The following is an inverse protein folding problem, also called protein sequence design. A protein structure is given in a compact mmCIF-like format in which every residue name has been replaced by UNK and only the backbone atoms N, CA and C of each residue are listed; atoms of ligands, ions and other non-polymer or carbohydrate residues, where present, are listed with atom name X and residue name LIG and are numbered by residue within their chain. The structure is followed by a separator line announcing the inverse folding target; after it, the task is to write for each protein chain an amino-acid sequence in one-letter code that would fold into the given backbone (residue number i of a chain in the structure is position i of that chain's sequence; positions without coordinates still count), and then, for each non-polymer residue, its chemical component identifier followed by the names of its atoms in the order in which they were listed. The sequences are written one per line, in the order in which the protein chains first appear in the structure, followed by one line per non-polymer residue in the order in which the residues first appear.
data_IF_602317982078
#
_entry.id   IF_602317982078
#
_cell.length_a   1.000
_cell.length_b   1.000
_cell.length_c   1.000
_cell.angle_alpha   90.00
_cell.angle_beta   90.00
_cell.angle_gamma   90.00
#
_symmetry.space_group_name_H-M   'P 1'
#
loop_
_entity.id
_entity.type
_entity.pdbx_description
1 polymer ?
#
# COMPACT_ATOMS: atom_id res chain seq x y z
N UNK A 1 3.75 3.78 28.55
CA UNK A 1 3.83 4.73 27.55
C UNK A 1 4.36 4.31 26.16
N UNK A 2 4.00 4.70 25.20
CA UNK A 2 4.63 3.80 23.87
C UNK A 2 4.70 5.10 22.87
N UNK A 3 5.83 5.30 22.60
CA UNK A 3 6.41 6.18 21.57
C UNK A 3 6.86 5.37 20.15
N UNK A 4 6.32 6.03 19.19
CA UNK A 4 7.10 5.33 18.06
C UNK A 4 8.04 5.94 17.31
N UNK A 5 9.00 5.64 16.46
CA UNK A 5 10.28 5.81 16.11
C UNK A 5 10.68 5.89 14.44
N UNK A 6 9.88 5.60 14.22
CA UNK A 6 9.71 4.90 12.86
C UNK A 6 9.36 4.02 12.35
N UNK A 7 8.90 4.07 10.85
CA UNK A 7 8.40 2.91 10.01
C UNK A 7 9.54 1.80 9.18
N UNK A 8 9.32 0.76 8.70
CA UNK A 8 10.30 -0.34 9.05
C UNK A 8 10.17 -0.08 7.15
N UNK A 9 9.54 1.00 6.49
CA UNK A 9 9.55 1.05 5.04
C UNK A 9 10.84 2.02 4.65
N UNK A 10 11.19 1.31 3.71
CA UNK A 10 12.32 2.56 2.80
C UNK A 10 11.71 3.58 2.01
N UNK A 11 12.53 4.89 1.89
CA UNK A 11 11.89 5.98 1.43
C UNK A 11 12.99 6.03 -0.37
N UNK A 12 12.28 6.43 -1.03
CA UNK A 12 12.88 6.62 -2.07
C UNK A 12 13.21 7.80 -2.24
N UNK A 13 12.05 8.59 -2.17
CA UNK A 13 12.24 10.42 -1.72
C UNK A 13 12.81 10.76 -0.74
N UNK A 14 13.68 11.76 -0.82
CA UNK A 14 14.21 12.42 0.77
C UNK A 14 12.89 13.24 0.91
N UNK A 15 12.11 13.24 2.53
CA UNK A 15 10.86 13.98 2.71
C UNK A 15 11.24 14.96 3.12
N UNK A 16 11.84 16.13 2.11
CA UNK A 16 12.30 17.65 2.31
C UNK A 16 11.56 17.86 2.88
N UNK A 17 9.38 17.87 2.15
CA UNK A 17 8.54 18.54 2.86
C UNK A 17 8.17 18.41 4.56
N UNK A 18 8.47 17.10 4.28
CA UNK A 18 8.27 16.56 6.10
C UNK A 18 9.20 17.91 7.10
N UNK A 19 10.39 17.77 6.79
CA UNK A 19 11.56 18.38 7.47
C UNK A 19 11.28 19.59 7.38
N UNK A 20 10.85 20.10 6.20
CA UNK A 20 10.25 22.19 5.91
C UNK A 20 9.38 22.42 6.86
N UNK A 21 8.14 21.51 6.80
CA UNK A 21 6.85 21.99 7.90
C UNK A 21 7.69 21.22 9.56
N UNK A 22 8.33 20.69 9.53
CA UNK A 22 8.95 20.18 11.13
C UNK A 22 9.12 21.41 11.74
N UNK A 23 10.54 22.12 10.58
CA UNK A 23 11.65 22.85 11.24
C UNK A 23 10.57 24.28 10.86
N UNK A 24 9.81 24.99 10.20
CA UNK A 24 8.83 25.82 9.90
C UNK A 24 8.14 25.66 11.55
N UNK A 25 7.39 24.69 11.64
CA UNK A 25 6.63 24.36 13.18
C UNK A 25 7.39 25.06 14.49
N UNK A 26 8.76 24.56 14.65
CA UNK A 26 9.47 24.63 15.67
C UNK A 26 9.76 25.99 15.60
N UNK A 27 10.24 26.47 14.46
CA UNK A 27 11.09 28.22 14.12
C UNK A 27 9.49 29.24 14.72
N UNK A 28 8.03 28.96 14.11
CA UNK A 28 7.07 29.39 14.65
C UNK A 28 6.49 29.12 15.83
N UNK A 29 6.89 28.61 16.48
CA UNK A 29 6.46 27.75 18.34
C UNK A 29 7.72 28.51 19.07
N UNK A 30 9.18 28.30 18.61
CA UNK A 30 10.28 28.82 19.32
C UNK A 30 9.92 30.90 19.07
N UNK A 31 9.56 31.60 18.16
CA UNK A 31 9.40 32.64 17.91
C UNK A 31 8.29 33.35 18.92
N UNK A 32 6.79 32.95 18.59
CA UNK A 32 5.84 32.82 20.01
C UNK A 32 6.21 32.87 21.33
N UNK A 33 7.07 31.64 21.25
CA UNK A 33 7.46 31.10 22.77
C UNK A 33 8.47 32.90 23.44
N UNK A 34 9.61 33.00 22.54
CA UNK A 34 10.33 34.17 22.55
C UNK A 34 9.58 35.87 22.92
N UNK A 35 8.53 35.50 22.16
CA UNK A 35 7.45 36.88 22.00
C UNK A 35 6.84 37.00 23.71
N UNK A 36 6.27 36.18 23.89
CA UNK A 36 5.98 35.61 25.01
C UNK A 36 6.57 35.95 26.47
N UNK A 37 7.57 35.66 26.45
CA UNK A 37 8.88 35.99 27.12
C UNK A 37 8.68 37.90 27.76
N UNK A 38 8.57 38.65 26.50
CA UNK A 38 8.67 39.69 26.25
C UNK A 38 7.07 40.97 26.71
N UNK A 39 6.67 40.52 26.23
CA UNK A 39 4.92 40.52 25.66
C UNK A 39 3.67 39.36 25.42
N UNK A 40 3.42 39.30 26.95
CA UNK A 40 2.38 38.16 26.79
C UNK A 40 1.12 38.16 26.32
N UNK A 41 0.52 39.66 26.39
CA UNK A 41 -0.65 39.67 25.52
C UNK A 41 -0.56 40.17 23.87
N UNK A 42 0.67 40.13 23.67
CA UNK A 42 0.96 40.71 22.16
C UNK A 42 1.00 39.00 21.44
N UNK A 43 1.62 38.23 22.56
CA UNK A 43 1.65 36.60 21.71
C UNK A 43 0.69 36.09 21.98
N UNK A 44 -0.06 36.53 22.69
CA UNK A 44 -1.76 35.87 22.63
C UNK A 44 -3.05 36.27 21.60
N UNK A 45 -2.62 37.96 21.71
CA UNK A 45 -3.42 38.41 20.22
C UNK A 45 -2.42 37.60 18.67
N UNK A 46 -1.80 37.17 18.68
CA UNK A 46 -1.06 36.22 17.62
C UNK A 46 -2.07 35.52 17.70
N UNK A 47 -1.41 34.44 18.66
CA UNK A 47 -2.19 33.00 18.29
C UNK A 47 -3.95 32.91 18.16
N UNK A 48 -4.32 33.93 18.93
CA UNK A 48 -5.77 34.26 18.41
C UNK A 48 -6.08 34.36 17.39
N UNK A 49 -5.20 35.09 16.36
CA UNK A 49 -5.14 35.78 15.32
C UNK A 49 -4.95 34.47 14.20
N UNK A 50 -4.12 33.34 14.99
CA UNK A 50 -3.87 32.49 13.31
C UNK A 50 -4.39 31.17 13.89
N UNK A 51 -4.99 31.23 14.85
CA UNK A 51 -5.90 29.78 15.41
C UNK A 51 -6.81 29.30 14.51
N UNK A 52 -7.65 28.37 14.58
CA UNK A 52 -9.34 27.95 14.47
C UNK A 52 -9.70 28.64 15.52
N UNK A 53 -10.98 29.34 14.93
CA UNK A 53 -11.89 29.87 15.90
C UNK A 53 -13.33 29.92 15.01
N UNK A 54 -14.59 29.61 15.71
CA UNK A 54 -15.99 29.25 15.02
C UNK A 54 -16.60 30.43 15.26
N UNK A 55 -18.12 30.05 14.41
CA UNK A 55 -18.43 31.97 15.09
C UNK A 55 -18.11 32.59 14.18
N UNK A 56 -18.27 33.76 14.65
CA UNK A 56 -18.32 35.26 13.98
C UNK A 56 -17.14 35.57 14.10
N UNK A 57 -16.37 35.01 15.28
CA UNK A 57 -14.69 34.76 15.10
C UNK A 57 -13.68 34.30 14.12
N UNK A 58 -14.65 33.21 13.17
CA UNK A 58 -13.74 32.42 11.99
C UNK A 58 -13.14 33.43 10.97
N UNK A 59 -11.73 33.14 10.38
CA UNK A 59 -10.87 33.59 9.64
C UNK A 59 -10.29 33.16 9.37
N UNK A 60 -11.04 32.37 7.85
CA UNK A 60 -10.30 31.49 6.44
C UNK A 60 -8.70 30.80 7.05
N UNK A 61 -7.91 31.53 7.02
CA UNK A 61 -6.19 31.47 7.10
C UNK A 61 -6.24 31.03 8.70
N UNK A 62 -6.84 30.77 9.63
CA UNK A 62 -6.81 30.27 10.59
C UNK A 62 -6.81 28.29 10.21
N UNK A 63 -7.86 28.43 9.70
CA UNK A 63 -7.76 26.50 8.52
C UNK A 63 -6.06 25.98 8.37
N UNK A 64 -5.56 27.12 7.76
CA UNK A 64 -3.88 26.56 7.51
C UNK A 64 -2.86 26.99 8.46
N UNK A 65 -2.70 28.40 9.07
CA UNK A 65 -2.16 28.61 9.83
C UNK A 65 -2.21 28.06 11.44
N UNK A 66 -2.83 27.53 11.74
CA UNK A 66 -3.46 27.13 13.14
C UNK A 66 -2.43 25.87 13.36
N UNK A 67 -2.01 24.89 11.86
CA UNK A 67 -1.07 23.93 11.97
C UNK A 67 0.09 24.13 12.39
N UNK A 68 0.29 25.35 12.39
CA UNK A 68 1.54 25.90 12.94
C UNK A 68 1.90 26.09 14.19
N UNK A 69 1.03 26.53 14.98
CA UNK A 69 0.72 27.30 16.38
C UNK A 69 0.79 25.87 17.05
N UNK A 70 1.15 26.31 18.47
CA UNK A 70 1.07 24.56 19.53
C UNK A 70 0.64 25.40 20.77
N UNK A 71 0.36 25.15 21.63
CA UNK A 71 0.21 25.73 23.32
C UNK A 71 1.02 25.36 24.16
N UNK A 72 2.38 24.32 23.75
CA UNK A 72 3.60 23.67 24.84
C UNK A 72 4.14 23.13 23.49
N UNK A 73 5.26 23.10 24.37
CA UNK A 73 6.62 22.03 24.23
C UNK A 73 5.98 20.61 23.85
N UNK A 74 5.52 19.84 25.07
CA UNK A 74 4.99 18.76 24.66
C UNK A 74 3.78 18.35 23.73
N UNK A 75 3.12 19.32 23.62
CA UNK A 75 1.86 19.58 22.16
C UNK A 75 2.81 18.90 21.07
N UNK A 76 3.88 19.67 20.93
CA UNK A 76 4.94 20.18 19.75
C UNK A 76 5.83 18.84 19.77
N UNK A 77 6.11 18.31 20.70
CA UNK A 77 7.18 17.54 20.54
C UNK A 77 6.53 15.99 20.27
N UNK A 78 4.98 15.59 20.79
CA UNK A 78 4.00 15.19 20.16
C UNK A 78 3.91 14.76 18.55
N UNK A 79 2.81 15.95 18.28
CA UNK A 79 3.03 16.21 16.59
C UNK A 79 3.87 16.53 16.03
N UNK A 80 4.87 16.37 16.20
CA UNK A 80 6.38 16.55 15.45
C UNK A 80 6.99 15.20 15.17
N UNK A 81 6.95 14.80 16.17
CA UNK A 81 7.05 13.19 16.56
C UNK A 81 6.08 12.40 15.33
N UNK A 82 5.17 12.44 15.44
CA UNK A 82 4.09 11.92 14.82
C UNK A 82 4.42 12.00 13.27
N UNK A 83 4.21 13.57 12.78
CA UNK A 83 4.75 13.87 11.38
C UNK A 83 6.23 13.63 11.05
N UNK A 84 6.95 13.47 11.66
CA UNK A 84 8.00 12.78 11.56
C UNK A 84 8.20 11.42 10.98
N UNK A 85 7.34 10.57 12.08
CA UNK A 85 7.26 8.78 11.90
C UNK A 85 5.97 8.77 10.61
N UNK A 86 5.26 9.19 10.10
CA UNK A 86 4.61 8.90 9.04
C UNK A 86 4.54 9.83 8.27
N UNK A 87 4.87 11.01 7.97
CA UNK A 87 5.25 12.01 6.70
C UNK A 87 6.11 12.29 5.89
N UNK A 88 6.85 11.01 5.93
CA UNK A 88 7.88 10.43 4.94
C UNK A 88 7.39 9.89 4.03
N UNK A 89 6.34 8.46 4.46
CA UNK A 89 6.01 7.47 3.95
C UNK A 89 4.89 8.17 3.14
N UNK A 90 4.51 8.61 3.07
CA UNK A 90 2.98 9.98 2.70
C UNK A 90 3.49 10.44 1.71
N UNK A 91 4.89 11.48 2.01
CA UNK A 91 5.49 12.56 1.38
C UNK A 91 6.09 11.18 0.26
N UNK A 92 7.17 10.59 0.53
CA UNK A 92 7.05 9.85 -0.76
C UNK A 92 6.20 8.73 -1.69
N UNK A 93 5.22 8.72 -1.43
CA UNK A 93 3.75 8.38 -2.15
C UNK A 93 3.59 9.45 -3.08
N UNK A 94 3.15 10.83 -2.65
CA UNK A 94 2.67 11.94 -3.09
C UNK A 94 3.83 12.53 -3.66
N UNK A 95 5.24 12.58 -3.66
CA UNK A 95 5.63 13.73 -4.23
C UNK A 95 5.78 14.52 -3.26
N UNK A 96 6.39 15.69 -3.16
CA UNK A 96 6.61 16.67 -2.25
C UNK A 96 5.71 17.63 -2.78
N UNK A 97 4.91 18.09 -3.72
CA UNK A 97 3.78 18.86 -3.62
C UNK A 97 2.82 18.48 -3.18
N UNK A 98 2.04 17.20 -3.58
CA UNK A 98 0.92 16.41 -3.64
C UNK A 98 1.14 16.24 -2.04
N UNK A 99 2.05 16.00 -1.14
CA UNK A 99 2.10 16.00 -0.18
C UNK A 99 2.00 17.22 0.61
N UNK A 100 2.58 18.65 0.46
CA UNK A 100 1.99 19.56 0.80
C UNK A 100 0.68 19.95 0.85
N UNK A 101 0.40 20.00 -0.66
CA UNK A 101 -0.84 20.44 -0.74
C UNK A 101 -1.72 19.36 0.20
N UNK A 102 -1.94 18.42 0.25
CA UNK A 102 -3.12 17.01 0.81
C UNK A 102 -2.27 18.03 2.69
N UNK A 103 -1.62 18.17 3.01
CA UNK A 103 -1.36 17.76 4.31
C UNK A 103 -1.92 19.79 4.92
N UNK A 104 -1.73 20.72 4.10
CA UNK A 104 -2.63 21.69 4.24
C UNK A 104 -4.25 21.60 4.04
N UNK A 105 -4.88 20.66 2.93
CA UNK A 105 -6.17 20.68 3.03
C UNK A 105 -6.79 19.97 4.31
N UNK A 106 -5.43 18.58 4.81
CA UNK A 106 -5.98 18.22 6.04
C UNK A 106 -6.10 18.81 7.16
N UNK A 107 -5.45 19.79 7.37
CA UNK A 107 -5.57 21.14 8.41
C UNK A 107 -6.80 21.58 7.93
N UNK A 108 -6.98 22.04 6.64
CA UNK A 108 -8.30 22.82 6.47
C UNK A 108 -9.34 22.09 6.60
N UNK A 109 -9.55 20.53 6.45
CA UNK A 109 -10.56 19.85 6.53
C UNK A 109 -11.00 20.18 8.33
N UNK A 110 -10.03 19.52 9.11
CA UNK A 110 -10.06 19.23 10.49
C UNK A 110 -10.25 20.68 11.22
N UNK A 111 -10.02 21.89 10.45
CA UNK A 111 -10.03 23.40 11.52
C UNK A 111 -11.58 23.57 10.88
N UNK A 112 -11.58 23.27 9.39
CA UNK A 112 -13.42 23.85 9.53
C UNK A 112 -14.47 22.65 10.15
N UNK A 113 -14.05 21.65 10.45
CA UNK A 113 -15.08 20.29 11.35
C UNK A 113 -15.17 21.00 12.70
N UNK A 114 -13.93 21.72 13.25
CA UNK A 114 -13.52 22.20 14.58
C UNK A 114 -14.64 23.70 14.38
N UNK A 115 -14.76 24.48 13.46
CA UNK A 115 -15.08 25.96 13.49
C UNK A 115 -16.76 25.62 13.13
N UNK A 116 -17.12 24.42 12.96
CA UNK A 116 -18.36 24.33 12.47
C UNK A 116 -19.36 23.85 13.76
N UNK A 117 -18.25 22.95 14.45
CA UNK A 117 -18.72 22.31 15.95
C UNK A 117 -18.65 23.38 16.85
N UNK A 118 -17.70 24.04 17.29
CA UNK A 118 -17.59 25.23 17.75
C UNK A 118 -18.43 25.90 18.24
N UNK A 119 -19.70 25.41 19.09
CA UNK A 119 -21.03 26.65 19.23
C UNK A 119 -20.04 26.87 20.19
N UNK A 120 -20.49 28.44 20.47
CA UNK A 120 -19.88 29.49 21.95
C UNK A 120 -21.01 29.29 22.44
N UNK A 121 -21.11 28.89 23.45
CA UNK A 121 -21.94 28.82 24.79
C UNK A 121 -21.24 31.05 25.05
N UNK A 122 -22.29 31.82 25.58
CA UNK A 122 -22.49 32.97 25.91
C UNK A 122 -22.49 32.24 27.34
N UNK A 123 -21.69 33.12 28.45
CA UNK A 123 -21.92 33.08 29.41
C UNK A 123 -22.07 34.54 30.26
N UNK A 124 -22.72 35.09 30.86
CA UNK A 124 -23.24 36.13 31.38
C UNK A 124 -22.44 35.78 33.07
N UNK A 125 -21.34 37.08 32.96
CA UNK A 125 -20.46 36.87 34.44
C UNK A 125 -20.43 38.39 35.08
N UNK A 126 -21.29 39.19 35.59
CA UNK A 126 -21.29 40.07 36.05
C UNK A 126 -21.62 41.12 35.07
N UNK A 127 -21.99 40.97 34.31
CA UNK A 127 -22.82 41.92 33.46
C UNK A 127 -22.08 42.04 32.20
N UNK A 128 -21.33 41.33 31.98
CA UNK A 128 -20.19 40.85 30.48
C UNK A 128 -20.56 39.57 30.04
N UNK A 129 -20.72 39.90 29.10
CA UNK A 129 -20.92 38.50 27.35
C UNK A 129 -19.26 37.94 27.72
N UNK A 130 -19.43 36.73 28.35
CA UNK A 130 -18.00 36.22 28.11
C UNK A 130 -18.02 35.08 27.09
N UNK A 131 -17.49 35.19 25.53
CA UNK A 131 -17.32 34.15 24.57
C UNK A 131 -16.48 33.05 25.29
N UNK A 132 -16.55 31.82 25.30
CA UNK A 132 -15.89 31.07 25.63
C UNK A 132 -15.77 29.99 24.81
N UNK A 133 -14.75 30.22 23.51
CA UNK A 133 -14.47 29.08 22.74
C UNK A 133 -13.02 28.45 23.44
N UNK A 134 -12.99 27.24 23.16
CA UNK A 134 -11.22 26.53 23.23
C UNK A 134 -11.00 26.82 21.67
N UNK A 135 -9.78 27.62 21.44
CA UNK A 135 -9.62 27.58 19.84
C UNK A 135 -8.63 26.24 19.33
N UNK A 136 -9.11 25.89 18.45
CA UNK A 136 -8.27 24.56 17.84
C UNK A 136 -6.63 24.91 16.94
N UNK A 137 -5.88 24.90 17.82
CA UNK A 137 -4.32 25.21 17.95
C UNK A 137 -3.46 23.77 17.52
N UNK A 138 -2.64 23.59 16.56
CA UNK A 138 -1.98 22.47 16.30
C UNK A 138 -1.66 21.76 15.02
N UNK A 139 -0.63 20.82 14.73
CA UNK A 139 -0.64 20.35 14.04
C UNK A 139 -1.19 19.20 13.46
N UNK A 140 -2.17 18.35 14.81
CA UNK A 140 -2.50 17.23 14.98
C UNK A 140 -3.71 16.77 13.97
N UNK A 141 -4.73 17.78 13.57
CA UNK A 141 -5.74 17.57 12.28
C UNK A 141 -5.29 17.13 11.24
N UNK A 142 -3.77 18.26 11.02
CA UNK A 142 -3.33 17.95 9.33
C UNK A 142 -2.38 16.00 9.64
N UNK A 143 -1.87 16.06 10.71
CA UNK A 143 -1.67 14.49 11.32
C UNK A 143 -2.39 13.48 11.33
N UNK A 144 -3.54 13.83 11.44
CA UNK A 144 -4.31 12.82 11.40
C UNK A 144 -5.04 12.52 10.17
N UNK A 145 -5.43 13.81 9.19
CA UNK A 145 -4.99 13.25 7.97
C UNK A 145 -4.08 12.51 7.50
N UNK A 146 -2.75 12.94 7.68
CA UNK A 146 -1.46 11.78 7.06
C UNK A 146 -1.78 10.37 7.63
N UNK A 147 -1.77 9.97 9.20
CA UNK A 147 -1.90 9.23 9.43
C UNK A 147 -3.43 7.84 9.29
N UNK A 148 -4.36 8.86 8.49
CA UNK A 148 -5.33 8.45 7.89
C UNK A 148 -4.88 7.58 6.61
N UNK A 149 -4.75 8.63 5.73
CA UNK A 149 -3.91 8.40 4.59
C UNK A 149 -2.74 7.35 4.60
N UNK A 150 -2.02 7.15 5.91
CA UNK A 150 -1.22 5.98 5.66
C UNK A 150 -1.81 4.63 6.07
N UNK A 151 -3.06 4.69 6.46
CA UNK A 151 -3.61 3.27 6.92
C UNK A 151 -4.35 2.63 5.80
N UNK A 152 -4.50 3.41 4.79
CA UNK A 152 -5.02 3.40 2.94
C UNK A 152 -3.74 2.93 2.57
N UNK A 153 -2.78 3.32 1.93
CA UNK A 153 -1.56 3.21 1.20
C UNK A 153 -0.58 2.01 2.04
N UNK A 154 -0.65 2.29 3.20
CA UNK A 154 0.41 1.10 4.37
C UNK A 154 -0.73 0.33 4.95
N UNK A 155 -1.14 -0.15 5.36
CA UNK A 155 -1.80 -1.26 6.12
C UNK A 155 -1.51 -2.19 6.84
N UNK A 156 -0.36 -2.80 6.18
CA UNK A 156 0.42 -3.72 6.44
C UNK A 156 2.14 -3.53 7.20
N UNK A 157 2.42 -2.53 7.48
CA UNK A 157 3.62 -1.38 7.56
C UNK A 157 3.64 -1.57 9.23
N UNK A 158 5.14 -1.90 9.96
CA UNK A 158 5.21 -1.96 11.01
C UNK A 158 6.20 -0.43 11.91
N UNK A 159 4.89 -0.09 12.97
CA UNK A 159 6.55 0.89 13.51
C UNK A 159 6.92 0.31 14.16
N UNK A 160 8.26 0.93 14.39
CA UNK A 160 9.05 0.74 15.65
C UNK A 160 8.58 1.45 16.93
N UNK A 161 8.26 0.91 18.11
CA UNK A 161 7.92 1.63 19.18
C UNK A 161 9.19 1.11 20.30
N UNK A 162 9.39 2.44 21.07
CA UNK A 162 9.80 2.13 22.00
C UNK A 162 8.65 2.01 23.32
N UNK A 163 8.64 1.08 23.58
CA UNK A 163 7.71 0.49 25.00
C UNK A 163 8.06 0.79 26.19
N UNK A 164 7.80 2.25 26.99
CA UNK A 164 8.68 2.49 28.31
C UNK A 164 8.52 1.66 29.39
N UNK A 165 7.33 1.23 29.23
CA UNK A 165 6.60 -0.06 30.54
C UNK A 165 7.69 -1.04 30.80
N UNK A 166 8.15 -1.92 29.73
CA UNK A 166 8.89 -2.97 28.93
C UNK A 166 10.35 -2.62 28.79
N UNK A 167 10.41 -1.32 28.75
CA UNK A 167 12.04 -0.83 28.21
C UNK A 167 12.58 -1.43 27.09
N UNK A 168 11.72 -1.68 26.17
CA UNK A 168 12.54 -2.90 25.23
C UNK A 168 11.67 -2.10 23.75
N UNK A 169 12.09 -2.48 22.57
CA UNK A 169 12.14 -1.76 21.02
C UNK A 169 10.87 -2.75 20.35
N UNK A 170 9.86 -2.63 20.03
CA UNK A 170 8.82 -3.69 19.42
C UNK A 170 8.51 -3.28 18.06
N UNK A 171 8.52 -3.91 17.32
CA UNK A 171 7.31 -3.68 15.79
C UNK A 171 6.24 -3.74 15.98
N UNK A 172 5.22 -2.81 15.86
CA UNK A 172 3.84 -2.64 15.75
C UNK A 172 2.84 -2.46 14.83
N UNK A 173 1.69 -3.30 14.31
CA UNK A 173 1.22 -2.69 12.84
C UNK A 173 1.18 -1.43 13.06
N UNK A 174 1.41 -0.66 12.26
CA UNK A 174 0.91 0.93 12.25
C UNK A 174 -0.89 0.75 12.58
N UNK A 175 -1.49 0.04 12.03
CA UNK A 175 -2.98 0.18 12.10
C UNK A 175 -3.72 -0.51 13.51
N UNK A 176 -2.31 -0.65 14.24
CA UNK A 176 -2.75 -0.93 16.22
C UNK A 176 -2.72 0.85 16.64
N UNK A 177 -1.90 1.53 16.15
CA UNK A 177 -1.06 2.74 17.11
C UNK A 177 -2.61 3.91 16.38
N UNK A 178 -2.15 3.69 15.00
CA UNK A 178 -3.39 4.34 14.48
C UNK A 178 -4.86 4.30 14.91
N UNK A 179 -5.28 3.07 14.56
CA UNK A 179 -6.47 3.07 15.04
C UNK A 179 -6.99 2.78 16.67
N UNK A 180 -6.07 2.58 17.29
CA UNK A 180 -6.42 3.00 19.03
C UNK A 180 -6.49 4.31 19.05
N UNK A 181 -5.65 5.63 18.86
CA UNK A 181 -6.11 6.75 18.26
C UNK A 181 -7.31 7.16 17.85
N UNK A 182 -7.52 6.77 16.78
CA UNK A 182 -9.18 6.58 16.21
C UNK A 182 -10.18 6.71 17.77
N UNK A 183 -10.21 5.25 17.81
CA UNK A 183 -11.22 4.65 18.84
C UNK A 183 -11.05 5.13 20.22
N UNK A 184 -9.93 5.74 20.23
CA UNK A 184 -9.45 7.05 21.78
C UNK A 184 -10.54 8.01 21.68
N UNK A 185 -10.40 9.01 19.98
CA UNK A 185 -11.53 10.55 20.18
C UNK A 185 -12.40 9.87 19.58
N UNK A 186 -13.22 8.43 19.44
CA UNK A 186 -14.64 8.32 19.41
C UNK A 186 -14.86 7.99 20.44
N UNK A 187 -14.56 7.16 21.22
CA UNK A 187 -14.24 6.89 22.85
C UNK A 187 -14.63 8.52 24.01
N UNK A 188 -13.97 9.85 23.59
CA UNK A 188 -13.95 10.45 24.45
C UNK A 188 -15.16 11.57 23.78
N UNK A 189 -15.30 11.48 22.42
CA UNK A 189 -16.47 12.17 22.20
C UNK A 189 -17.79 11.65 22.57
N UNK A 190 -17.79 10.45 22.52
CA UNK A 190 -19.30 9.84 23.20
C UNK A 190 -19.65 9.66 24.80
N UNK A 191 -18.22 10.36 25.75
CA UNK A 191 -18.15 10.44 27.26
C UNK A 191 -18.35 11.44 27.40
N UNK A 192 -18.56 12.78 26.43
CA UNK A 192 -18.91 13.85 26.88
C UNK A 192 -17.04 14.96 27.09
N UNK A 193 -16.47 14.39 26.80
CA UNK A 193 -14.79 14.90 27.15
C UNK A 193 -14.76 16.20 27.41
N UNK A 194 -14.20 17.07 28.02
CA UNK A 194 -14.01 18.69 27.54
C UNK A 194 -13.71 18.81 26.49
N UNK A 195 -12.70 18.13 25.77
CA UNK A 195 -12.42 18.11 24.49
C UNK A 195 -12.53 18.00 23.15
N UNK A 196 -13.93 17.81 23.71
CA UNK A 196 -15.03 16.99 22.20
C UNK A 196 -14.82 17.82 20.96
N UNK A 197 -14.47 18.69 20.99
CA UNK A 197 -14.63 19.41 19.74
C UNK A 197 -13.48 19.26 19.29
N UNK A 198 -11.75 19.01 19.98
CA UNK A 198 -10.68 18.67 19.44
C UNK A 198 -10.49 17.21 18.99
N UNK A 199 -11.44 16.73 19.89
CA UNK A 199 -11.50 15.08 18.98
C UNK A 199 -12.22 15.20 17.84
N UNK A 200 -13.33 15.78 17.45
CA UNK A 200 -14.48 15.51 16.42
C UNK A 200 -13.49 16.36 15.35
N UNK A 201 -12.22 16.89 15.38
CA UNK A 201 -11.47 17.75 14.42
C UNK A 201 -10.23 17.02 14.37
N UNK A 202 -10.15 16.00 14.61
CA UNK A 202 -9.57 14.67 14.89
C UNK A 202 -9.77 13.88 13.59
N UNK A 203 -10.86 13.59 14.19
CA UNK A 203 -11.78 12.71 13.09
C UNK A 203 -11.83 12.91 11.90
N UNK A 204 -11.90 14.31 11.44
CA UNK A 204 -12.37 15.17 10.55
C UNK A 204 -11.47 14.61 9.75
N UNK A 205 -9.83 15.16 10.35
CA UNK A 205 -9.01 14.90 9.79
C UNK A 205 -8.72 13.27 9.14
N UNK A 206 -8.85 12.38 10.32
CA UNK A 206 -8.27 11.09 9.68
C UNK A 206 -9.20 10.48 8.64
N UNK A 207 -10.86 10.87 8.60
CA UNK A 207 -11.58 10.77 7.89
C UNK A 207 -11.11 11.30 5.99
N UNK A 208 -11.14 12.58 6.52
CA UNK A 208 -10.22 13.52 4.84
C UNK A 208 -9.09 12.84 4.49
N UNK A 209 -7.78 12.07 5.35
CA UNK A 209 -6.98 11.54 4.38
C UNK A 209 -7.28 10.32 4.17
N UNK A 210 -8.28 9.69 4.66
CA UNK A 210 -8.29 8.19 4.32
C UNK A 210 -9.02 8.19 3.10
N UNK A 211 -10.74 8.90 2.92
CA UNK A 211 -11.49 9.19 2.02
C UNK A 211 -10.19 9.80 0.33
N UNK A 212 -9.74 10.78 0.63
CA UNK A 212 -8.60 11.40 -0.22
C UNK A 212 -7.49 10.15 -0.81
N UNK A 213 -7.06 9.22 0.11
CA UNK A 213 -6.17 8.32 -0.02
C UNK A 213 -6.77 7.27 -0.94
N UNK A 214 -7.94 7.19 -0.84
CA UNK A 214 -8.82 5.79 -1.32
C UNK A 214 -9.14 6.25 -2.73
N UNK A 215 -10.04 7.66 -2.67
CA UNK A 215 -9.80 8.32 -4.14
C UNK A 215 -8.56 8.49 -5.28
N UNK A 216 -7.88 9.00 -4.38
CA UNK A 216 -6.67 8.94 -5.56
C UNK A 216 -5.93 7.64 -6.05
N UNK A 217 -6.21 6.58 -4.99
CA UNK A 217 -5.57 5.32 -5.60
C UNK A 217 -6.71 4.77 -6.53
N UNK A 218 -7.70 4.95 -6.28
CA UNK A 218 -9.42 4.91 -7.30
C UNK A 218 -9.14 5.19 -8.37
N UNK A 219 -8.52 6.27 -8.78
CA UNK A 219 -8.58 7.37 -9.89
C UNK A 219 -7.08 6.88 -10.43
N UNK A 220 -5.73 6.51 -9.88
CA UNK A 220 -4.72 6.14 -10.23
C UNK A 220 -3.92 7.73 -10.34
N UNK A 221 -4.15 8.43 -9.52
CA UNK A 221 -3.22 9.73 -9.76
C UNK A 221 -1.91 9.30 -8.87
N UNK A 222 -2.40 8.20 -7.64
CA UNK A 222 -1.29 7.63 -7.39
C UNK A 222 -0.81 6.35 -7.36
N UNK A 223 0.63 6.18 -7.42
CA UNK A 223 1.05 4.73 -7.76
C UNK A 223 0.36 3.83 -6.63
N UNK A 224 -0.33 2.49 -7.47
CA UNK A 224 -1.13 1.84 -6.35
C UNK A 224 0.21 0.55 -6.03
N UNK A 225 0.07 0.21 -5.05
CA UNK A 225 1.15 -1.06 -4.22
C UNK A 225 0.04 -2.09 -4.04
N UNK A 226 0.92 -3.32 -4.64
CA UNK A 226 0.30 -4.56 -4.61
C UNK A 226 -0.14 -4.78 -2.57
N UNK A 227 0.09 -4.23 -2.05
CA UNK A 227 -0.02 -4.24 -0.92
C UNK A 227 -0.99 -3.00 0.02
N UNK A 228 -1.13 -2.17 -1.09
CA UNK A 228 -2.69 -0.87 -0.77
C UNK A 228 -4.13 -1.05 -0.16
N UNK A 229 -4.39 -0.66 0.74
CA UNK A 229 -5.67 -1.03 1.56
C UNK A 229 -7.11 -1.04 -0.04
N UNK A 230 -7.09 -0.73 -0.84
CA UNK A 230 -7.73 -0.73 -1.94
C UNK A 230 -7.61 -2.31 -3.00
N UNK A 231 -6.37 -2.25 -2.99
CA UNK A 231 -6.01 -3.20 -3.48
C UNK A 231 -6.12 -5.30 -2.42
N UNK A 232 -5.88 -4.88 -1.56
CA UNK A 232 -6.45 -5.74 -0.70
C UNK A 232 -7.93 -6.19 -0.68
N UNK A 233 -8.58 -5.17 -0.80
CA UNK A 233 -10.00 -5.21 -0.87
C UNK A 233 -10.38 -5.82 -1.63
N UNK A 234 -10.21 -5.35 -3.29
CA UNK A 234 -10.01 -6.37 -4.61
C UNK A 234 -10.05 -7.47 -4.54
N UNK A 235 -8.49 -7.85 -3.72
CA UNK A 235 -7.75 -9.48 -3.34
C UNK A 235 -9.24 -10.25 -2.68
N UNK A 236 -9.34 -9.47 -1.82
CA UNK A 236 -10.38 -10.41 -0.58
C UNK A 236 -11.66 -10.62 -1.30
N UNK A 237 -12.00 -9.59 -1.98
CA UNK A 237 -13.94 -9.41 -2.80
C UNK A 237 -13.67 -11.12 -4.20
N UNK A 238 -11.95 -10.61 -4.97
CA UNK A 238 -12.13 -12.04 -5.76
C UNK A 238 -11.81 -13.14 -5.41
N UNK A 239 -11.06 -13.47 -3.99
CA UNK A 239 -10.99 -15.03 -3.02
C UNK A 239 -12.83 -15.37 -2.51
N UNK A 240 -13.42 -13.91 -2.25
CA UNK A 240 -14.94 -14.04 -1.99
C UNK A 240 -15.96 -14.88 -2.83
N UNK A 241 -15.98 -14.33 -4.01
CA UNK A 241 -16.33 -14.85 -5.22
C UNK A 241 -16.05 -15.91 -5.48
N UNK A 242 -14.43 -16.52 -5.57
CA UNK A 242 -13.93 -17.56 -6.03
C UNK A 242 -14.51 -18.83 -4.87
N UNK A 243 -14.45 -18.29 -3.53
CA UNK A 243 -15.45 -19.69 -2.62
C UNK A 243 -16.16 -19.69 -2.56
N UNK A 244 -17.10 -18.63 -3.54
CA UNK A 244 -18.98 -18.26 -3.41
C UNK A 244 -19.29 -19.70 -4.69
N UNK A 245 -17.97 -18.95 -5.57
CA UNK A 245 -18.03 -20.26 -7.24
C UNK A 245 -17.83 -21.53 -6.83
N UNK A 246 -17.04 -21.52 -6.05
CA UNK A 246 -16.59 -23.29 -5.29
C UNK A 246 -16.83 -23.80 -4.50
N UNK A 247 -18.48 -23.19 -3.67
CA UNK A 247 -19.15 -24.06 -2.55
C UNK A 247 -20.11 -24.80 -3.40
N UNK A 248 -20.10 -26.28 -2.88
CA UNK A 248 -20.83 -27.38 -3.91
C UNK A 248 -22.33 -27.34 -3.73
N UNK A 249 -23.07 -26.20 -3.00
CA UNK A 249 -24.37 -25.84 -3.10
C UNK A 249 -25.26 -25.13 -4.72
N UNK A 250 -24.08 -24.46 -5.17
CA UNK A 250 -24.73 -23.29 -6.19
C UNK A 250 -24.51 -24.13 -7.94
N UNK A 251 -23.81 -24.74 -7.63
CA UNK A 251 -23.37 -25.62 -9.03
C UNK A 251 -23.23 -26.74 -8.51
N UNK A 252 -25.05 -27.41 -8.82
CA UNK A 252 -25.47 -28.94 -9.35
C UNK A 252 -24.59 -28.85 -11.10
N UNK A 253 -23.93 -29.24 -11.65
CA UNK A 253 -23.74 -29.10 -13.02
C UNK A 253 -25.04 -29.52 -13.66
N UNK A 254 -25.63 -28.72 -14.33
CA UNK A 254 -26.91 -29.28 -15.25
C UNK A 254 -25.67 -30.32 -15.91
N UNK A 255 -26.42 -31.37 -16.01
CA UNK A 255 -26.06 -32.44 -17.08
C UNK A 255 -25.77 -31.97 -18.30
N UNK A 256 -25.08 -31.26 -18.29
CA UNK A 256 -24.77 -31.63 -20.45
C UNK A 256 -24.75 -32.90 -20.61
N UNK A 257 -25.45 -32.91 -21.40
CA UNK A 257 -25.58 -34.00 -22.06
C UNK A 257 -24.18 -34.09 -22.76
N UNK A 258 -23.22 -35.19 -22.04
CA UNK A 258 -22.09 -35.42 -22.52
C UNK A 258 -22.44 -35.99 -24.07
N UNK A 259 -22.17 -35.15 -25.35
CA UNK A 259 -22.19 -35.79 -26.12
C UNK A 259 -21.23 -37.34 -26.40
N UNK A 260 -21.58 -38.33 -26.32
CA UNK A 260 -20.92 -39.52 -26.61
C UNK A 260 -19.88 -39.38 -27.30
N UNK A 261 -18.63 -38.87 -27.27
CA UNK A 261 -17.39 -38.91 -27.78
C UNK A 261 -16.95 -40.32 -27.19
N UNK A 262 -16.40 -41.51 -27.95
CA UNK A 262 -15.72 -42.31 -27.59
C UNK A 262 -14.71 -42.65 -26.52
N UNK A 263 -14.83 -43.03 -25.59
CA UNK A 263 -13.05 -42.90 -24.91
C UNK A 263 -12.41 -42.39 -25.15
N UNK A 264 -11.16 -41.51 -25.51
CA UNK A 264 -10.27 -41.58 -25.99
C UNK A 264 -9.60 -41.42 -24.24
N UNK A 265 -9.19 -42.85 -24.09
CA UNK A 265 -8.59 -43.28 -23.48
C UNK A 265 -6.92 -42.79 -22.95
N UNK A 266 -6.52 -41.51 -23.87
CA UNK A 266 -5.57 -40.99 -23.87
C UNK A 266 -5.85 -39.86 -23.26
N UNK A 267 -7.50 -39.20 -23.35
CA UNK A 267 -7.32 -37.91 -22.89
C UNK A 267 -8.24 -37.65 -20.98
N UNK A 268 -8.55 -39.25 -20.95
CA UNK A 268 -8.37 -39.39 -19.24
C UNK A 268 -6.89 -39.61 -19.13
N UNK A 269 -6.29 -40.44 -19.03
CA UNK A 269 -5.15 -40.49 -19.17
C UNK A 269 -3.97 -39.16 -18.96
N UNK A 270 -4.12 -38.36 -19.59
CA UNK A 270 -3.42 -37.08 -19.50
C UNK A 270 -4.14 -36.52 -18.20
N UNK A 271 -5.86 -36.26 -18.11
CA UNK A 271 -6.39 -35.52 -17.09
C UNK A 271 -5.88 -36.21 -15.69
N UNK A 272 -5.52 -37.73 -15.99
CA UNK A 272 -5.30 -38.18 -14.61
C UNK A 272 -3.93 -38.02 -14.25
N UNK A 273 -3.04 -37.79 -14.79
CA UNK A 273 -1.85 -37.45 -14.99
C UNK A 273 -1.41 -35.88 -14.30
N UNK A 274 -2.35 -34.92 -15.04
CA UNK A 274 -2.02 -33.96 -14.76
C UNK A 274 -2.73 -33.63 -13.51
N UNK A 275 -3.78 -33.99 -12.93
CA UNK A 275 -4.51 -34.28 -11.77
C UNK A 275 -3.48 -34.67 -10.34
N UNK A 276 -2.53 -35.42 -11.18
CA UNK A 276 -1.71 -36.30 -9.68
C UNK A 276 -0.53 -35.01 -9.55
N UNK A 277 0.18 -33.88 -10.85
CA UNK A 277 1.11 -33.31 -10.69
C UNK A 277 0.22 -32.17 -9.46
N UNK A 278 -0.72 -31.94 -10.12
CA UNK A 278 -1.72 -30.57 -9.32
C UNK A 278 -1.47 -30.92 -7.84
N UNK A 279 -1.85 -32.24 -7.79
CA UNK A 279 -1.83 -32.97 -6.14
C UNK A 279 -1.17 -32.53 -5.39
N UNK A 280 0.03 -33.05 -5.91
CA UNK A 280 1.35 -32.97 -5.43
C UNK A 280 1.73 -31.93 -5.24
N UNK A 281 1.66 -30.95 -5.98
CA UNK A 281 2.86 -29.33 -5.84
C UNK A 281 1.24 -29.02 -4.28
N UNK A 282 -0.09 -29.60 -4.59
CA UNK A 282 -0.73 -28.98 -3.51
C UNK A 282 -0.46 -29.40 -2.04
N UNK A 283 -0.04 -30.60 -2.09
CA UNK A 283 0.66 -31.06 -0.74
C UNK A 283 2.45 -31.02 -0.39
N UNK A 284 2.60 -29.74 -1.24
CA UNK A 284 3.95 -29.73 -0.98
C UNK A 284 5.06 -30.52 -1.60
N UNK A 285 4.77 -31.88 -1.55
CA UNK A 285 5.70 -32.47 -2.43
C UNK A 285 6.13 -32.52 -3.42
N UNK A 286 7.38 -31.37 -3.72
CA UNK A 286 8.12 -30.84 -4.61
C UNK A 286 8.68 -32.29 -5.61
N UNK A 287 9.23 -32.51 -4.74
CA UNK A 287 10.08 -33.79 -5.27
C UNK A 287 8.92 -35.01 -6.15
N UNK A 288 7.82 -35.13 -5.63
CA UNK A 288 7.04 -36.32 -6.54
C UNK A 288 6.38 -35.80 -7.29
N UNK A 289 5.78 -34.45 -7.24
CA UNK A 289 5.39 -33.65 -8.23
C UNK A 289 6.39 -33.31 -9.28
N UNK A 290 8.07 -33.04 -9.30
CA UNK A 290 8.64 -33.36 -10.20
C UNK A 290 9.15 -35.05 -11.05
N UNK A 291 9.01 -35.52 -10.36
CA UNK A 291 8.95 -37.16 -11.16
C UNK A 291 7.69 -37.50 -11.95
N UNK A 292 6.63 -36.89 -11.35
CA UNK A 292 4.99 -37.15 -11.62
C UNK A 292 5.25 -36.14 -12.79
N UNK A 293 6.06 -35.26 -13.10
CA UNK A 293 5.67 -33.90 -14.62
C UNK A 293 6.60 -34.97 -15.49
N UNK A 294 7.61 -35.47 -14.77
CA UNK A 294 8.76 -35.96 -15.90
C UNK A 294 8.44 -37.25 -16.40
N UNK A 295 7.05 -38.20 -15.45
CA UNK A 295 7.07 -38.86 -16.40
C UNK A 295 5.56 -38.83 -16.90
N UNK A 296 4.84 -37.87 -16.79
CA UNK A 296 3.55 -36.96 -17.61
C UNK A 296 3.97 -36.72 -18.74
N UNK A 297 5.41 -35.55 -18.73
CA UNK A 297 6.28 -35.18 -20.27
C UNK A 297 6.90 -36.68 -20.90
N UNK A 298 7.21 -37.67 -20.47
CA UNK A 298 7.75 -38.75 -21.24
C UNK A 298 6.38 -39.82 -21.66
N UNK A 299 5.67 -39.79 -21.06
CA UNK A 299 4.47 -40.70 -21.60
C UNK A 299 3.37 -39.91 -22.55
N UNK A 300 3.38 -38.43 -22.65
CA UNK A 300 2.49 -38.30 -23.58
C UNK A 300 3.42 -36.90 -24.30
N UNK A 301 4.95 -37.41 -24.68
CA UNK A 301 5.34 -36.46 -25.23
C UNK A 301 5.18 -35.90 -27.11
N UNK A 302 4.03 -36.77 -27.01
CA UNK A 302 3.95 -37.08 -28.87
C UNK A 302 2.35 -36.13 -28.56
N UNK A 303 2.29 -35.33 -27.53
CA UNK A 303 0.47 -34.30 -27.52
C UNK A 303 1.19 -33.22 -26.75
N UNK A 304 2.50 -32.42 -26.46
CA UNK A 304 2.55 -31.58 -25.25
C UNK A 304 1.91 -30.45 -25.07
N UNK A 305 0.72 -29.97 -25.87
CA UNK A 305 -0.24 -29.02 -25.92
C UNK A 305 -1.49 -29.42 -24.97
N UNK A 306 -1.53 -30.73 -24.63
CA UNK A 306 -2.10 -31.37 -23.68
C UNK A 306 -1.87 -31.41 -22.37
N UNK A 307 -0.57 -31.52 -21.78
CA UNK A 307 0.27 -31.22 -20.95
C UNK A 307 0.03 -29.61 -19.90
N UNK A 308 -0.73 -29.36 -20.23
CA UNK A 308 -1.15 -27.56 -19.30
C UNK A 308 -1.44 -28.01 -17.98
N UNK A 309 -1.38 -27.59 -17.24
CA UNK A 309 -0.93 -27.57 -15.74
C UNK A 309 -2.01 -26.16 -15.59
N UNK A 310 -2.49 -25.91 -14.07
CA UNK A 310 -3.23 -24.41 -13.72
C UNK A 310 -1.90 -23.51 -13.83
N UNK A 311 -2.50 -21.98 -13.79
CA UNK A 311 -1.35 -21.26 -13.83
C UNK A 311 -0.37 -21.11 -12.90
N UNK A 312 -1.32 -21.32 -11.78
CA UNK A 312 -0.18 -21.04 -9.95
C UNK A 312 0.70 -22.63 -10.07
N UNK A 313 0.28 -23.66 -10.35
CA UNK A 313 0.40 -25.05 -10.63
C UNK A 313 1.92 -25.51 -11.59
N UNK A 314 1.95 -24.49 -12.53
CA UNK A 314 3.23 -24.32 -13.56
C UNK A 314 4.02 -23.25 -13.03
N UNK A 315 4.05 -22.12 -12.61
CA UNK A 315 4.59 -21.21 -11.86
C UNK A 315 5.51 -22.22 -10.96
N UNK A 316 4.61 -22.01 -9.92
CA UNK A 316 5.58 -23.03 -8.72
C UNK A 316 6.48 -24.53 -8.98
N UNK A 317 5.80 -25.12 -10.08
CA UNK A 317 6.81 -26.20 -10.33
C UNK A 317 8.04 -25.70 -11.12
N UNK A 318 7.63 -24.75 -11.91
CA UNK A 318 8.80 -24.40 -12.64
C UNK A 318 10.14 -23.71 -12.05
N UNK A 319 9.83 -22.78 -11.08
CA UNK A 319 10.57 -22.15 -9.92
C UNK A 319 11.23 -23.58 -9.48
N UNK A 320 10.33 -24.25 -8.57
CA UNK A 320 11.12 -25.71 -8.38
C UNK A 320 12.47 -25.88 -9.00
N UNK A 321 11.47 -26.55 -9.77
CA UNK A 321 12.52 -27.19 -11.05
C UNK A 321 13.36 -26.61 -11.19
N UNK A 322 14.07 -25.40 -11.57
CA UNK A 322 14.72 -24.31 -12.06
C UNK A 322 15.86 -24.55 -10.91
N UNK A 323 15.17 -24.43 -9.46
CA UNK A 323 16.02 -24.12 -8.12
C UNK A 323 16.95 -25.61 -7.20
N UNK A 324 16.13 -26.44 -8.35
CA UNK A 324 16.62 -27.98 -8.00
C UNK A 324 17.33 -28.23 -9.01
N UNK A 325 17.93 -27.40 -10.15
CA UNK A 325 19.13 -27.79 -10.84
C UNK A 325 18.40 -28.79 -12.08
N UNK A 326 17.26 -28.90 -12.58
CA UNK A 326 16.70 -29.80 -13.24
C UNK A 326 16.31 -28.61 -14.90
N UNK A 327 17.57 -28.10 -15.00
CA UNK A 327 17.06 -27.39 -16.25
C UNK A 327 16.40 -27.52 -17.92
N UNK A 328 16.37 -28.78 -17.99
CA UNK A 328 15.70 -29.54 -19.05
C UNK A 328 13.92 -29.39 -18.46
N UNK A 329 14.09 -30.03 -17.36
CA UNK A 329 12.24 -30.15 -17.25
C UNK A 329 11.92 -28.54 -16.42
N UNK A 330 12.76 -27.40 -16.06
CA UNK A 330 12.01 -26.32 -15.85
C UNK A 330 11.98 -25.62 -17.15
N UNK A 331 12.36 -25.70 -17.96
CA UNK A 331 12.81 -25.16 -19.77
C UNK A 331 11.38 -25.88 -20.05
N UNK A 332 11.33 -26.85 -20.30
CA UNK A 332 9.69 -27.41 -20.84
C UNK A 332 8.44 -26.96 -20.06
N UNK A 333 8.55 -26.71 -18.84
CA UNK A 333 7.37 -26.13 -17.79
C UNK A 333 6.91 -24.99 -18.10
N UNK A 334 8.10 -23.90 -18.37
CA UNK A 334 7.86 -22.69 -19.04
C UNK A 334 7.19 -22.53 -20.18
N UNK A 335 7.53 -23.33 -21.27
CA UNK A 335 7.75 -23.33 -22.39
C UNK A 335 6.19 -23.72 -22.65
N UNK A 336 5.44 -24.53 -21.68
CA UNK A 336 3.81 -24.50 -21.61
C UNK A 336 3.30 -24.04 -20.79
N UNK A 337 3.73 -22.89 -19.66
CA UNK A 337 2.80 -21.82 -19.30
C UNK A 337 2.63 -20.98 -20.37
N UNK A 338 4.06 -20.35 -21.35
CA UNK A 338 4.32 -19.12 -21.98
C UNK A 338 2.82 -19.78 -23.26
N UNK A 339 3.12 -21.02 -23.75
CA UNK A 339 2.16 -21.56 -24.79
C UNK A 339 0.69 -22.00 -24.26
N UNK A 340 -0.11 -21.90 -22.91
CA UNK A 340 -0.87 -21.78 -22.09
C UNK A 340 -1.47 -20.79 -21.91
N UNK A 341 -0.53 -19.92 -21.56
CA UNK A 341 -0.90 -18.09 -20.56
C UNK A 341 -0.41 -17.12 -21.58
N UNK A 342 -0.73 -16.76 -22.64
CA UNK A 342 0.13 -16.07 -23.82
C UNK A 342 -0.44 -14.81 -23.62
N UNK A 343 -1.24 -14.34 -22.64
CA UNK A 343 -1.88 -13.06 -22.03
C UNK A 343 -1.64 -12.90 -20.62
N UNK A 344 -0.75 -14.34 -20.03
CA UNK A 344 -0.71 -13.19 -18.61
C UNK A 344 0.52 -12.70 -18.70
N UNK A 345 0.23 -11.37 -17.05
CA UNK A 345 1.21 -10.20 -17.12
C UNK A 345 2.29 -10.96 -16.83
N UNK A 346 2.31 -12.15 -16.26
CA UNK A 346 3.92 -13.02 -16.05
C UNK A 346 4.89 -13.73 -17.22
N UNK A 347 3.71 -13.52 -18.83
CA UNK A 347 4.19 -14.64 -19.40
C UNK A 347 5.93 -13.53 -20.25
N UNK A 348 5.63 -12.70 -20.36
CA UNK A 348 7.23 -12.00 -21.09
C UNK A 348 8.21 -12.03 -19.73
N UNK A 349 8.02 -11.87 -18.45
CA UNK A 349 9.31 -12.71 -17.42
C UNK A 349 9.56 -13.97 -17.58
N UNK A 350 8.50 -15.15 -17.83
CA UNK A 350 8.42 -16.20 -17.94
C UNK A 350 9.20 -16.52 -19.27
N UNK A 351 8.98 -15.75 -20.24
CA UNK A 351 9.93 -15.89 -21.52
C UNK A 351 11.44 -15.39 -21.73
N UNK A 352 11.58 -14.42 -21.16
CA UNK A 352 12.86 -13.86 -20.39
C UNK A 352 13.81 -14.55 -19.94
N UNK A 353 13.27 -15.74 -18.77
CA UNK A 353 13.96 -16.50 -17.80
C UNK A 353 14.15 -18.09 -18.82
N UNK A 354 12.96 -18.44 -19.90
CA UNK A 354 13.28 -19.46 -20.61
C UNK A 354 14.28 -18.76 -21.71
N UNK A 355 14.88 -17.61 -22.01
CA UNK A 355 15.61 -17.44 -23.13
C UNK A 355 17.03 -17.18 -22.15
N UNK A 356 17.11 -16.76 -20.94
CA UNK A 356 18.66 -17.01 -19.60
C UNK A 356 18.58 -18.60 -19.52
N UNK A 357 17.71 -19.27 -19.38
CA UNK A 357 17.85 -20.58 -19.31
C UNK A 357 18.41 -21.76 -20.34
N UNK A 358 17.66 -21.09 -21.68
CA UNK A 358 18.42 -21.59 -23.00
C UNK A 358 20.03 -21.29 -23.60
N UNK A 359 20.21 -19.93 -23.16
CA UNK A 359 21.41 -19.62 -23.58
C UNK A 359 22.26 -19.96 -22.33
N UNK A 360 22.31 -20.13 -21.20
CA UNK A 360 23.11 -20.35 -19.84
C UNK A 360 23.29 -22.04 -19.51
N UNK A 361 22.02 -23.00 -19.80
CA UNK A 361 22.11 -24.04 -19.46
C UNK A 361 21.65 -24.87 -20.19
N UNK A 362 20.94 -24.54 -21.21
CA UNK A 362 20.42 -25.78 -22.19
C UNK A 362 21.36 -25.69 -23.85
N UNK A 363 22.55 -24.82 -23.84
CA UNK A 363 22.89 -24.86 -24.82
C UNK A 363 22.15 -24.14 -26.45
N UNK A 364 21.44 -23.48 -25.84
CA UNK A 364 20.31 -23.26 -27.47
C UNK A 364 20.35 -21.35 -27.24
N UNK A 365 21.41 -21.35 -27.64
CA UNK A 365 21.79 -19.89 -27.71
C UNK A 365 21.28 -19.13 -28.73
N UNK A 366 20.97 -19.73 -30.03
CA UNK A 366 20.33 -19.02 -31.34
C UNK A 366 18.67 -18.73 -30.74
N UNK A 367 18.24 -19.95 -30.33
CA UNK A 367 16.74 -19.83 -29.71
C UNK A 367 16.34 -18.82 -28.46
N UNK A 368 17.71 -18.40 -27.79
CA UNK A 368 17.39 -17.27 -26.49
C UNK A 368 17.25 -15.93 -27.57
N UNK A 369 18.30 -16.07 -28.39
CA UNK A 369 18.49 -14.40 -29.34
C UNK A 369 17.07 -14.34 -29.77
N UNK A 370 16.38 -15.02 -30.35
CA UNK A 370 15.36 -15.17 -31.39
C UNK A 370 14.49 -14.92 -30.16
N UNK A 371 13.89 -15.44 -29.23
CA UNK A 371 13.01 -15.27 -28.08
C UNK A 371 12.92 -13.72 -28.12
N UNK A 372 14.45 -13.19 -27.62
CA UNK A 372 14.58 -12.05 -26.91
C UNK A 372 14.36 -10.71 -27.95
N UNK A 373 14.69 -11.15 -28.77
CA UNK A 373 14.41 -10.22 -30.28
C UNK A 373 12.81 -10.33 -30.70
N UNK A 374 12.07 -11.11 -30.64
CA UNK A 374 10.51 -11.20 -30.36
C UNK A 374 10.03 -10.81 -29.23
N UNK A 375 10.34 -10.34 -27.93
CA UNK A 375 10.28 -10.04 -26.82
C UNK A 375 10.18 -8.29 -27.06
N UNK A 376 11.47 -7.73 -27.40
CA UNK A 376 11.81 -6.40 -27.31
C UNK A 376 10.65 -5.45 -28.55
N UNK A 377 10.19 -6.73 -29.47
CA UNK A 377 9.87 -5.97 -30.77
C UNK A 377 7.97 -6.11 -30.69
N UNK A 378 7.07 -7.10 -29.27
CA UNK A 378 6.10 -7.13 -29.19
C UNK A 378 5.85 -6.38 -27.79
N UNK A 379 6.94 -6.23 -27.02
CA UNK A 379 6.14 -5.98 -25.34
C UNK A 379 6.27 -4.18 -24.87
N UNK A 380 4.41 -4.20 -24.90
CA UNK A 380 4.59 -2.74 -24.86
C UNK A 380 5.38 -1.94 -22.99
N UNK A 381 5.74 -3.18 -22.31
CA UNK A 381 6.22 -2.69 -20.88
C UNK A 381 8.19 -2.17 -20.93
N UNK A 382 7.94 -1.05 -20.69
CA UNK A 382 9.80 -0.03 -21.02
C UNK A 382 10.39 -1.20 -20.13
N UNK A 383 10.16 -1.61 -19.02
CA UNK A 383 10.80 -2.82 -18.12
C UNK A 383 10.95 -4.11 -18.58
N UNK A 384 10.00 -4.67 -19.09
CA UNK A 384 10.37 -5.51 -19.84
C UNK A 384 11.59 -5.28 -20.83
N UNK A 385 11.43 -4.94 -21.65
CA UNK A 385 12.12 -4.13 -23.24
C UNK A 385 13.52 -3.90 -22.20
N UNK A 386 13.16 -3.12 -21.73
CA UNK A 386 14.82 -3.23 -20.64
C UNK A 386 15.64 -4.16 -20.67
N UNK A 387 14.90 -5.25 -19.52
CA UNK A 387 15.52 -6.14 -19.08
C UNK A 387 15.40 -7.29 -20.34
N UNK A 388 14.96 -7.46 -21.61
CA UNK A 388 15.43 -8.49 -22.65
C UNK A 388 16.24 -7.57 -23.38
N UNK A 389 16.39 -6.25 -23.50
CA UNK A 389 17.95 -6.08 -24.02
C UNK A 389 18.94 -5.91 -23.52
N UNK A 390 19.10 -6.52 -21.98
CA UNK A 390 20.17 -6.61 -21.30
C UNK A 390 20.68 -8.25 -21.21
N UNK A 391 19.71 -8.46 -21.55
CA UNK A 391 20.05 -10.57 -22.18
C UNK A 391 20.56 -10.44 -23.28
N UNK A 392 20.07 -9.79 -24.21
CA UNK A 392 21.10 -9.45 -25.45
C UNK A 392 22.34 -9.81 -25.99
N UNK A 393 23.18 -11.03 -26.06
CA UNK A 393 24.62 -10.60 -26.66
C UNK A 393 24.82 -9.81 -27.03
N UNK A 394 26.48 -9.36 -26.71
CA UNK A 394 26.96 -7.57 -26.67
C UNK A 394 27.45 -7.24 -28.35
N UNK A 395 27.47 -8.20 -28.84
CA UNK A 395 27.42 -8.44 -30.32
C UNK A 395 25.98 -7.86 -31.19
N UNK A 396 25.06 -7.57 -30.68
CA UNK A 396 23.95 -8.01 -30.95
C UNK A 396 23.51 -5.90 -30.48
N UNK A 397 24.21 -5.34 -29.29
CA UNK A 397 24.06 -3.97 -28.64
C UNK A 397 23.90 -3.05 -29.31
N UNK A 398 24.83 -3.18 -30.24
CA UNK A 398 25.26 -2.18 -31.73
C UNK A 398 24.65 -1.70 -32.46
N UNK A 399 22.99 -2.47 -32.36
CA UNK A 399 22.16 -2.06 -34.24
C UNK A 399 21.22 -1.69 -33.22
N UNK A 400 20.83 -1.14 -32.03
CA UNK A 400 19.35 -0.38 -31.58
C UNK A 400 19.49 0.46 -30.72
N UNK A 401 21.00 1.35 -31.07
CA UNK A 401 20.78 2.67 -30.61
C UNK A 401 20.22 3.95 -31.00
#
# INVERSE_FOLDING_TARGET
MIIPLGTERSLVRKPIVTISIVTLTIGVHLSVFMLSMFDSQLADRIVETFCVQGGFRFRWWGLLTSAFLHAGWLHLAGNMLFLWVFGPSVEDRYGHLGFLAFYLAGAAASGGAHALVEVQPFAIAGGQTILVGVPAIGASGAIAAVTGAFLVMFPNTRVRVLWLIGLSVVFAPAWWLIGLGVAWNLFAVGVGDQQNIAYIAHLAGYGFGFVVAMGLLAARVVPRDSADLLTMIRHAQRRRQFRVAATPEAVVPRPVRAATMPPDETIDAVAEARAEVSRLIASKDFEGAAKAYQAMESQFAHRPEMLSLSRNAHATLAAHLYSSGRYRLAGSAIERFVASYPNDREADHMRILLARLYREKLGRASEATTLLEEIIATTQDAEVRTLASSELPHSHQEHTS
#
